data_IF_410867905992
#
_entry.id   IF_410867905992
#
_cell.length_a   1.000
_cell.length_b   1.000
_cell.length_c   1.000
_cell.angle_alpha   90.00
_cell.angle_beta   90.00
_cell.angle_gamma   90.00
#
_symmetry.space_group_name_H-M   'P 1'
#
loop_
_entity.id
_entity.type
_entity.pdbx_description
1 polymer ?
#
# COMPACT_ATOMS: atom_id res chain seq x y z
N UNK A 1 15.96 -0.84 15.15
CA UNK A 1 15.11 -1.25 14.99
C UNK A 1 14.38 -1.75 14.20
N UNK A 2 13.75 -1.82 13.80
CA UNK A 2 13.15 -2.58 12.77
C UNK A 2 12.35 -2.66 12.86
N UNK A 3 12.17 -3.13 12.68
CA UNK A 3 11.88 -4.24 12.31
C UNK A 3 10.09 -3.86 11.42
N UNK A 4 10.12 -2.75 12.04
CA UNK A 4 8.78 -2.25 10.90
C UNK A 4 9.12 -1.51 9.80
N UNK A 5 8.92 -2.27 8.69
CA UNK A 5 9.39 -1.88 7.50
C UNK A 5 8.23 -2.31 6.18
N UNK A 6 9.05 -3.08 5.36
CA UNK A 6 8.23 -2.97 3.94
C UNK A 6 8.16 -4.63 3.60
N UNK A 7 6.90 -5.05 3.75
CA UNK A 7 7.11 -6.68 3.33
C UNK A 7 6.38 -6.79 1.94
N UNK A 8 7.47 -7.29 0.78
CA UNK A 8 7.21 -7.50 -0.34
C UNK A 8 7.24 -9.06 -0.65
N UNK A 9 5.98 -9.38 -0.94
CA UNK A 9 6.15 -11.19 -1.29
C UNK A 9 6.33 -11.30 -2.75
N UNK A 10 6.86 -12.65 -2.95
CA UNK A 10 7.35 -12.94 -4.16
C UNK A 10 6.83 -12.33 -5.74
N UNK A 11 6.78 -12.06 -6.78
CA UNK A 11 6.04 -11.62 -8.10
C UNK A 11 5.73 -9.87 -8.06
N UNK A 12 5.71 -9.63 -6.82
CA UNK A 12 5.58 -7.91 -6.59
C UNK A 12 6.05 -7.17 -7.95
N UNK A 13 5.13 -6.20 -8.60
CA UNK A 13 5.94 -5.44 -9.39
C UNK A 13 5.56 -3.86 -8.83
N UNK A 14 6.44 -2.98 -8.93
CA UNK A 14 6.29 -1.77 -8.25
C UNK A 14 7.02 -0.64 -9.19
N UNK A 15 6.14 0.21 -10.17
CA UNK A 15 6.64 1.19 -10.75
C UNK A 15 6.94 2.17 -10.43
N UNK A 16 7.27 3.02 -11.29
CA UNK A 16 8.60 4.74 -10.47
C UNK A 16 7.28 5.45 -9.65
N UNK A 17 8.47 6.22 -8.54
CA UNK A 17 8.18 7.22 -7.66
C UNK A 17 7.06 6.60 -6.94
N UNK A 18 6.70 5.18 -6.32
CA UNK A 18 5.81 4.83 -5.50
C UNK A 18 6.76 5.29 -3.70
N UNK A 19 5.77 5.32 -3.13
CA UNK A 19 5.68 5.78 -2.49
C UNK A 19 4.87 4.99 -1.10
N UNK A 20 6.07 4.27 -0.37
CA UNK A 20 5.25 3.38 1.34
C UNK A 20 5.88 3.99 1.86
N UNK A 21 4.94 4.64 2.98
CA UNK A 21 4.56 4.84 4.06
C UNK A 21 4.78 4.08 5.68
N UNK A 22 5.52 4.46 5.87
CA UNK A 22 6.04 3.16 7.90
C UNK A 22 5.52 3.76 8.96
N UNK A 23 5.26 5.22 8.97
CA UNK A 23 5.40 5.47 9.89
C UNK A 23 4.49 7.19 10.12
N UNK A 24 3.42 6.91 11.34
CA UNK A 24 2.65 7.83 11.85
C UNK A 24 3.03 8.42 12.67
N UNK A 25 2.22 9.20 13.05
CA UNK A 25 2.05 10.11 13.89
C UNK A 25 0.85 10.26 15.37
N UNK A 26 1.18 10.15 16.45
CA UNK A 26 -0.09 10.01 17.00
C UNK A 26 -0.74 11.76 17.10
N UNK A 27 -2.35 11.35 16.71
CA UNK A 27 -3.17 12.73 16.43
C UNK A 27 -3.16 13.60 18.01
N UNK A 28 -3.02 12.56 19.05
CA UNK A 28 -2.89 13.30 20.35
C UNK A 28 -1.95 14.48 20.84
N UNK A 29 -0.71 13.15 20.77
CA UNK A 29 0.56 13.27 20.69
C UNK A 29 1.71 13.23 19.69
N UNK A 30 1.84 14.72 19.34
CA UNK A 30 2.72 14.63 17.83
C UNK A 30 4.33 13.89 18.28
N UNK A 31 4.63 13.85 19.52
CA UNK A 31 6.03 13.12 19.30
C UNK A 31 5.64 11.63 19.62
N UNK A 32 4.65 11.47 19.98
CA UNK A 32 5.01 9.72 19.52
C UNK A 32 4.65 9.64 18.15
N UNK A 33 5.47 8.41 17.83
CA UNK A 33 5.78 7.74 16.22
C UNK A 33 5.27 6.55 16.17
N UNK A 34 4.08 5.95 15.61
CA UNK A 34 3.67 4.79 15.80
C UNK A 34 4.50 4.43 14.39
N UNK A 35 4.67 3.04 14.14
CA UNK A 35 5.52 2.09 12.77
C UNK A 35 4.44 1.21 12.40
N UNK A 36 3.85 1.40 11.56
CA UNK A 36 3.31 0.23 10.89
C UNK A 36 3.52 -0.37 9.35
N UNK A 37 3.99 -1.83 9.28
CA UNK A 37 4.13 -2.12 8.02
C UNK A 37 3.35 -1.79 7.13
N UNK A 38 3.90 -2.04 5.88
CA UNK A 38 3.25 -2.16 4.70
C UNK A 38 3.66 -3.59 4.11
N UNK A 39 2.58 -4.18 3.62
CA UNK A 39 2.33 -5.77 3.33
C UNK A 39 2.05 -5.61 1.64
N UNK A 40 2.69 -5.74 0.38
CA UNK A 40 2.55 -5.87 -0.67
C UNK A 40 2.72 -7.84 -1.15
N UNK A 41 1.00 -8.47 -1.06
CA UNK A 41 1.15 -9.90 -1.42
C UNK A 41 2.03 -10.17 -3.01
N UNK A 42 2.31 -11.70 -2.92
CA UNK A 42 2.64 -12.02 -3.79
C UNK A 42 1.96 -11.46 -5.49
N UNK A 43 2.50 -11.07 -6.36
CA UNK A 43 2.19 -10.84 -7.80
C UNK A 43 1.39 -9.46 -7.79
N UNK A 44 0.91 -8.84 -6.82
CA UNK A 44 0.60 -7.43 -6.70
C UNK A 44 1.14 -6.39 -7.72
N UNK A 45 0.39 -5.87 -7.96
CA UNK A 45 0.92 -4.87 -9.09
C UNK A 45 0.80 -3.43 -8.50
N UNK A 46 1.67 -2.67 -8.18
CA UNK A 46 1.65 -1.27 -8.24
C UNK A 46 2.50 -0.25 -8.95
N UNK A 47 1.28 0.38 -9.89
CA UNK A 47 1.54 1.23 -10.52
C UNK A 47 2.19 2.71 -10.54
N UNK A 48 2.70 3.38 -10.83
CA UNK A 48 3.43 4.82 -10.82
C UNK A 48 2.90 5.66 -9.97
N UNK A 49 3.83 5.98 -9.22
CA UNK A 49 2.90 7.71 -8.35
C UNK A 49 2.41 7.15 -7.44
N UNK A 50 2.46 5.92 -6.88
CA UNK A 50 1.59 5.51 -5.55
C UNK A 50 1.36 5.85 -4.28
N UNK A 51 0.91 6.17 -4.10
CA UNK A 51 1.38 6.49 -2.14
C UNK A 51 0.40 5.48 -1.47
N UNK A 52 1.22 4.43 -0.40
CA UNK A 52 0.74 3.73 0.45
C UNK A 52 0.78 3.97 1.70
N UNK A 53 -0.51 4.24 2.33
CA UNK A 53 -0.40 5.04 3.64
C UNK A 53 -0.02 3.43 5.01
N UNK A 54 0.72 3.91 6.16
CA UNK A 54 1.24 2.80 7.09
C UNK A 54 -0.15 2.01 7.90
N UNK A 55 0.37 0.87 7.55
CA UNK A 55 0.02 -0.09 8.23
C UNK A 55 -1.36 -1.30 6.99
N UNK A 56 -1.08 -0.93 5.80
CA UNK A 56 -1.97 -1.19 4.39
C UNK A 56 -1.15 -2.33 3.85
N UNK A 57 -2.07 -3.53 3.87
CA UNK A 57 -2.01 -4.56 3.17
C UNK A 57 -2.83 -4.29 1.79
N UNK A 58 -1.56 -5.04 0.87
CA UNK A 58 -2.55 -5.16 -0.83
C UNK A 58 -2.25 -6.64 -0.97
N UNK A 59 -3.84 -7.33 -0.75
CA UNK A 59 -3.64 -8.49 -1.24
C UNK A 59 -2.93 -8.95 -2.07
N UNK A 60 -2.91 -10.25 -2.79
CA UNK A 60 -2.45 -11.26 -3.75
C UNK A 60 -2.89 -10.91 -5.45
N UNK A 61 -2.19 -10.45 -6.12
CA UNK A 61 -2.81 -10.28 -7.45
C UNK A 61 -3.62 -9.08 -7.70
N UNK A 62 -3.44 -8.32 -6.71
CA UNK A 62 -4.06 -6.93 -6.57
C UNK A 62 -3.18 -5.64 -7.39
N UNK A 63 -3.93 -5.07 -8.00
CA UNK A 63 -3.74 -3.73 -9.28
C UNK A 63 -3.98 -2.56 -8.55
N UNK A 64 -3.15 -1.81 -7.98
CA UNK A 64 -2.79 -0.53 -7.77
C UNK A 64 -3.02 0.44 -8.76
N UNK A 65 -3.68 1.27 -9.12
CA UNK A 65 -3.22 2.04 -10.79
C UNK A 65 -2.61 3.30 -10.24
N UNK A 66 -2.03 3.96 -11.17
CA UNK A 66 -1.04 5.13 -11.33
C UNK A 66 -1.58 6.21 -10.21
N UNK A 67 -0.67 6.99 -9.97
CA UNK A 67 -1.18 8.11 -9.11
C UNK A 67 -2.44 7.97 -7.84
N UNK A 68 -2.11 6.75 -7.55
CA UNK A 68 -3.37 6.46 -6.64
C UNK A 68 -2.90 6.34 -5.02
N UNK A 69 -3.77 7.09 -4.15
CA UNK A 69 -3.35 6.84 -2.50
C UNK A 69 -3.87 6.06 -1.98
N UNK A 70 -3.37 5.00 -1.86
CA UNK A 70 -3.95 3.86 -0.80
C UNK A 70 -4.22 4.17 0.45
N UNK A 71 -5.48 3.71 1.18
CA UNK A 71 -5.35 4.62 2.78
C UNK A 71 -6.25 3.41 3.25
N UNK A 72 -6.55 2.51 2.81
CA UNK A 72 -7.36 1.14 2.96
C UNK A 72 -6.67 -0.19 2.17
N UNK A 73 -6.69 -1.66 3.43
CA UNK A 73 -6.27 -2.51 2.93
C UNK A 73 -6.79 -2.63 1.52
N UNK A 74 -6.60 -3.41 0.32
CA UNK A 74 -6.54 -3.78 -0.69
C UNK A 74 -7.08 -5.32 -0.97
N UNK A 75 -8.51 -5.62 -1.01
CA UNK A 75 -8.39 -7.49 -1.15
C UNK A 75 -7.69 -8.23 -2.36
N UNK A 76 -7.27 -9.25 -2.08
CA UNK A 76 -6.72 -9.81 -3.62
C UNK A 76 -7.45 -9.91 -4.46
N UNK A 77 -6.66 -9.71 -5.60
CA UNK A 77 -7.21 -9.87 -7.06
C UNK A 77 -8.03 -8.91 -7.43
N UNK A 78 -7.82 -7.51 -6.86
CA UNK A 78 -9.30 -6.31 -6.73
C UNK A 78 -8.24 -5.16 -7.25
N UNK A 79 -8.95 -4.48 -8.59
CA UNK A 79 -8.14 -3.15 -8.72
C UNK A 79 -8.76 -2.00 -8.34
N UNK A 80 -7.98 -1.41 -7.64
CA UNK A 80 -8.05 -0.10 -6.84
C UNK A 80 -7.38 1.07 -7.92
N UNK A 81 -7.89 2.32 -7.78
CA UNK A 81 -7.41 3.56 -7.99
C UNK A 81 -8.18 4.81 -7.57
N UNK A 82 -7.20 6.08 -7.91
CA UNK A 82 -7.96 7.40 -7.07
C UNK A 82 -7.37 7.22 -5.67
N UNK A 83 -7.98 8.56 -5.58
CA UNK A 83 -7.28 9.59 -3.92
C UNK A 83 -8.77 9.71 -3.40
N UNK A 84 -9.11 9.13 -2.04
CA UNK A 84 -8.63 8.26 -2.12
C UNK A 84 -8.61 6.36 -3.27
N UNK A 85 -8.12 5.69 -3.17
CA UNK A 85 -8.35 4.45 -4.12
C UNK A 85 -9.51 4.20 -3.56
N UNK A 86 -10.18 3.47 -4.23
CA UNK A 86 -11.52 2.83 -4.52
C UNK A 86 -11.23 1.93 -5.19
N UNK A 87 -12.31 0.45 -5.03
CA UNK A 87 -12.36 -0.48 -6.17
C UNK A 87 -13.43 -0.21 -7.32
N UNK A 88 -12.51 -0.60 -8.23
CA UNK A 88 -12.71 -0.45 -9.83
C UNK A 88 -13.53 -1.54 -9.99
N UNK A 89 -12.99 -2.87 -10.02
CA UNK A 89 -13.22 -4.00 -10.01
C UNK A 89 -12.54 -5.35 -9.93
N UNK A 90 -13.24 -6.12 -9.85
CA UNK A 90 -12.67 -7.70 -9.65
C UNK A 90 -12.05 -8.36 -10.37
N UNK A 91 -10.55 -8.92 -10.42
CA UNK A 91 -9.95 -9.97 -11.47
C UNK A 91 -10.27 -11.15 -11.17
N UNK A 92 -11.11 -11.36 -12.22
CA UNK A 92 -11.67 -12.81 -12.01
C UNK A 92 -10.63 -14.56 -12.23
#
# INVERSE_FOLDING_TARGET
MSAVGIILEDGVMIGPHVTLLTVNHDLKDLQIIKCKPVTIKKEAWIGANVTILPGVTVGGGAVVGSASVVTKDVAAHTVVAGNPAKVIKMIV
#
